data_IF_849176348612
#
_entry.id   IF_849176348612
#
_cell.length_a   1.000
_cell.length_b   1.000
_cell.length_c   1.000
_cell.angle_alpha   90.00
_cell.angle_beta   90.00
_cell.angle_gamma   90.00
#
_symmetry.space_group_name_H-M   'P 1'
#
loop_
_entity.id
_entity.type
_entity.pdbx_description
1 polymer ?
#
# COMPACT_ATOMS: atom_id res chain seq x y z
N UNK A 1 -16.06 -80.68 -18.74
CA UNK A 1 -15.47 -79.57 -19.77
C UNK A 1 -15.09 -78.14 -18.96
N UNK A 2 -14.13 -78.37 -18.38
CA UNK A 2 -13.40 -77.50 -17.83
C UNK A 2 -12.30 -76.76 -18.50
N UNK A 3 -12.53 -75.47 -17.89
CA UNK A 3 -10.84 -74.68 -18.32
C UNK A 3 -11.21 -73.29 -19.58
N UNK A 4 -11.80 -72.02 -18.61
CA UNK A 4 -10.95 -70.78 -18.97
C UNK A 4 -11.67 -69.89 -18.42
N UNK A 5 -10.81 -69.42 -17.31
CA UNK A 5 -11.70 -68.30 -16.34
C UNK A 5 -10.49 -68.04 -15.36
N UNK A 6 -8.94 -67.26 -15.97
CA UNK A 6 -7.79 -66.96 -15.29
C UNK A 6 -7.20 -65.87 -16.44
N UNK A 7 -7.60 -64.74 -16.91
CA UNK A 7 -7.05 -63.78 -17.33
C UNK A 7 -7.75 -62.97 -18.01
N UNK A 8 -7.92 -61.79 -16.64
CA UNK A 8 -8.70 -61.01 -16.70
C UNK A 8 -8.06 -59.80 -15.21
N UNK A 9 -7.13 -60.29 -14.25
CA UNK A 9 -7.34 -59.41 -13.42
C UNK A 9 -5.52 -59.31 -12.92
N UNK A 10 -4.84 -59.07 -14.64
CA UNK A 10 -3.10 -58.42 -13.93
C UNK A 10 -3.07 -57.09 -15.04
N UNK A 11 -4.13 -56.27 -15.02
CA UNK A 11 -3.66 -54.92 -16.31
C UNK A 11 -3.96 -54.14 -15.32
N UNK A 12 -4.92 -53.99 -14.25
CA UNK A 12 -5.36 -52.76 -13.85
C UNK A 12 -4.47 -52.48 -12.47
N UNK A 13 -3.33 -52.38 -12.56
CA UNK A 13 -2.53 -51.99 -10.92
C UNK A 13 -1.25 -51.27 -11.97
N UNK A 14 -1.03 -51.07 -13.00
CA UNK A 14 0.03 -50.04 -13.77
C UNK A 14 -0.34 -49.39 -14.52
N UNK A 15 -1.39 -48.42 -14.39
CA UNK A 15 -1.86 -47.14 -14.69
C UNK A 15 -2.06 -45.77 -13.86
N UNK A 16 -1.53 -46.46 -12.65
CA UNK A 16 -1.79 -45.03 -11.41
C UNK A 16 -0.08 -44.96 -10.47
N UNK A 17 0.72 -45.15 -11.70
CA UNK A 17 2.14 -44.77 -11.00
C UNK A 17 2.95 -43.81 -11.87
N UNK A 18 2.14 -42.87 -13.09
CA UNK A 18 2.58 -42.10 -13.65
C UNK A 18 1.80 -40.47 -13.82
N UNK A 19 1.12 -40.29 -13.14
CA UNK A 19 0.64 -38.87 -12.73
C UNK A 19 1.70 -38.03 -12.00
N UNK A 20 2.38 -38.14 -13.34
CA UNK A 20 3.62 -36.89 -12.75
C UNK A 20 3.04 -35.54 -12.68
N UNK A 21 2.81 -34.70 -11.61
CA UNK A 21 1.99 -33.61 -11.49
C UNK A 21 2.88 -32.88 -12.73
N UNK A 22 2.33 -31.96 -13.81
CA UNK A 22 2.31 -31.56 -14.64
C UNK A 22 2.71 -30.32 -13.13
N UNK A 23 3.80 -29.50 -13.40
CA UNK A 23 4.02 -28.54 -12.37
C UNK A 23 3.60 -27.75 -12.94
N UNK A 24 2.68 -27.07 -12.55
CA UNK A 24 1.54 -25.71 -12.99
C UNK A 24 2.42 -24.63 -13.33
N UNK A 25 2.84 -24.36 -14.52
CA UNK A 25 3.43 -22.89 -15.15
C UNK A 25 2.80 -21.79 -13.58
N UNK A 26 3.66 -21.35 -13.37
CA UNK A 26 3.19 -20.13 -12.60
C UNK A 26 3.00 -19.98 -11.47
N UNK A 27 2.36 -18.57 -10.69
CA UNK A 27 1.81 -19.18 -9.05
C UNK A 27 0.47 -19.63 -8.87
N UNK A 28 0.43 -20.68 -8.10
CA UNK A 28 -0.94 -20.86 -7.44
C UNK A 28 -1.10 -20.81 -5.78
N UNK A 29 -1.99 -19.85 -5.53
CA UNK A 29 -2.22 -19.36 -4.06
C UNK A 29 -3.38 -20.31 -3.59
N UNK A 30 -3.31 -20.74 -2.39
CA UNK A 30 -4.30 -21.40 -1.71
C UNK A 30 -4.41 -20.19 -0.01
N UNK A 31 -5.52 -19.95 -0.05
CA UNK A 31 -5.57 -18.46 0.59
C UNK A 31 -5.27 -18.99 2.33
N UNK A 32 -4.64 -18.68 3.20
CA UNK A 32 -4.37 -18.94 4.30
C UNK A 32 -5.58 -18.23 5.78
N UNK A 33 -5.32 -17.14 5.41
CA UNK A 33 -6.10 -16.40 6.09
C UNK A 33 -6.49 -14.62 5.23
N UNK A 34 -7.81 -14.56 5.43
CA UNK A 34 -8.15 -12.92 4.53
C UNK A 34 -9.40 -12.48 5.49
N UNK A 35 -9.07 -11.33 5.59
CA UNK A 35 -10.10 -10.48 6.64
C UNK A 35 -11.18 -9.48 5.72
N UNK A 36 -12.20 -9.13 5.92
CA UNK A 36 -12.79 -8.22 4.69
C UNK A 36 -12.28 -6.96 4.41
N UNK A 37 -12.23 -6.57 3.35
CA UNK A 37 -11.68 -5.20 2.69
C UNK A 37 -13.43 -4.46 1.74
N UNK A 38 -12.80 -2.99 1.37
CA UNK A 38 -14.29 -2.86 0.99
C UNK A 38 -13.54 -2.89 -1.32
N UNK A 39 -14.54 -2.62 -1.82
CA UNK A 39 -13.67 -2.66 -3.26
C UNK A 39 -13.15 -2.48 -3.93
N UNK A 40 -12.00 -3.02 -4.31
CA UNK A 40 -10.82 -2.87 -4.99
C UNK A 40 -11.07 -1.27 -6.33
N UNK A 41 -10.36 -0.20 -5.64
CA UNK A 41 -10.66 1.13 -6.57
C UNK A 41 -9.20 1.44 -7.81
N UNK A 42 -9.72 2.35 -8.10
CA UNK A 42 -8.40 2.77 -9.25
C UNK A 42 -7.97 4.54 -9.07
N UNK A 43 -6.56 4.67 -8.67
CA UNK A 43 -6.28 6.13 -8.37
C UNK A 43 -5.48 6.78 -10.08
N UNK A 44 -5.61 5.22 -10.83
CA UNK A 44 -5.07 5.73 -12.37
C UNK A 44 -4.08 6.61 -12.24
N UNK A 45 -3.77 7.69 -13.05
CA UNK A 45 -3.13 8.88 -13.12
C UNK A 45 -2.86 10.44 -12.22
N UNK A 46 -2.99 9.25 -10.81
CA UNK A 46 -2.50 10.57 -9.73
C UNK A 46 -1.85 9.77 -8.62
N UNK A 47 -0.99 10.63 -8.13
CA UNK A 47 0.04 9.95 -7.02
C UNK A 47 -0.55 10.09 -5.64
N UNK A 48 -2.18 9.77 -5.21
CA UNK A 48 -3.19 9.37 -4.54
C UNK A 48 -3.27 8.33 -3.35
N UNK A 49 -2.05 7.11 -4.19
CA UNK A 49 -2.07 6.11 -3.00
C UNK A 49 -2.13 5.80 -1.65
N UNK A 50 -1.37 7.02 -1.23
CA UNK A 50 -1.36 7.54 0.05
C UNK A 50 -2.97 7.21 0.36
N UNK A 51 -3.60 8.17 0.11
CA UNK A 51 -5.08 8.69 -0.02
C UNK A 51 -6.30 7.06 0.01
N UNK A 52 -5.54 6.71 -0.87
CA UNK A 52 -6.76 5.27 -1.38
C UNK A 52 -6.42 3.96 -0.38
N UNK A 53 -5.32 4.17 0.56
CA UNK A 53 -4.59 2.77 1.06
C UNK A 53 -4.79 3.36 2.36
N UNK A 54 -5.04 4.77 2.57
CA UNK A 54 -5.27 4.92 3.71
C UNK A 54 -6.84 4.67 4.30
N UNK A 55 -7.62 5.21 3.29
CA UNK A 55 -8.88 5.39 3.49
C UNK A 55 -9.68 3.85 3.29
N UNK A 56 -9.51 3.10 2.24
CA UNK A 56 -9.46 1.90 2.01
C UNK A 56 -9.27 1.08 3.47
N UNK A 57 -7.89 0.85 4.12
CA UNK A 57 -7.67 0.81 5.70
C UNK A 57 -8.99 0.79 6.50
N UNK A 58 -9.34 2.75 6.71
CA UNK A 58 -9.86 2.51 7.49
C UNK A 58 -11.79 2.23 7.29
N UNK A 59 -11.60 2.19 6.39
CA UNK A 59 -13.28 1.32 5.35
C UNK A 59 -12.86 -0.23 6.22
N UNK A 60 -11.72 -0.84 6.07
CA UNK A 60 -11.72 -2.21 6.40
C UNK A 60 -11.77 -2.09 8.17
N UNK A 61 -11.26 -1.56 8.62
CA UNK A 61 -11.42 -1.36 10.11
C UNK A 61 -13.22 -1.06 10.39
N UNK A 62 -13.78 -0.11 9.53
CA UNK A 62 -15.56 -0.07 10.06
C UNK A 62 -16.02 -1.63 9.86
N UNK A 63 -15.13 -2.45 8.69
CA UNK A 63 -16.08 -3.72 8.55
C UNK A 63 -16.02 -4.22 9.55
N UNK A 64 -14.01 -4.56 10.29
CA UNK A 64 -13.99 -5.53 11.48
C UNK A 64 -14.95 -4.97 12.72
N UNK A 65 -15.14 -4.12 12.54
CA UNK A 65 -16.20 -3.19 13.69
C UNK A 65 -17.55 -3.32 13.35
N UNK A 66 -18.28 -4.37 12.62
CA UNK A 66 -19.21 -4.53 12.20
C UNK A 66 -20.38 -3.47 12.12
N UNK A 67 -19.96 -1.96 11.65
CA UNK A 67 -20.22 -0.78 11.43
C UNK A 67 -20.82 -0.63 9.62
N UNK A 68 -20.55 -2.06 8.75
CA UNK A 68 -21.39 -2.13 7.73
C UNK A 68 -19.82 -1.42 6.68
N UNK A 69 -20.33 -1.32 5.21
CA UNK A 69 -19.16 -0.71 4.05
C UNK A 69 -19.46 0.60 4.31
N UNK A 70 -18.43 1.65 4.33
CA UNK A 70 -18.46 2.55 3.72
C UNK A 70 -17.31 2.76 2.77
N UNK A 71 -17.19 4.10 2.19
CA UNK A 71 -16.76 4.45 1.06
C UNK A 71 -16.51 5.65 0.90
N UNK A 72 -15.03 6.30 1.52
CA UNK A 72 -14.62 7.69 1.75
C UNK A 72 -13.71 8.02 0.51
N UNK A 73 -14.38 9.42 0.58
CA UNK A 73 -13.85 10.31 -0.57
C UNK A 73 -12.18 10.64 -0.51
N UNK A 74 -11.31 10.03 -1.89
CA UNK A 74 -9.81 10.51 -1.50
C UNK A 74 -9.93 11.54 -1.90
N UNK A 75 -10.59 12.16 -2.83
CA UNK A 75 -10.31 13.78 -3.46
C UNK A 75 -10.57 15.02 -2.39
N UNK A 76 -11.75 14.59 -1.38
CA UNK A 76 -11.71 15.58 0.37
C UNK A 76 -10.66 15.61 0.87
N UNK A 77 -9.74 14.38 0.98
CA UNK A 77 -8.60 13.90 1.54
C UNK A 77 -7.43 14.56 1.41
N UNK A 78 -7.46 14.46 -0.31
CA UNK A 78 -6.53 15.12 -1.41
C UNK A 78 -6.33 16.93 -1.28
N UNK A 79 -7.73 17.37 -0.60
CA UNK A 79 -7.69 18.73 -0.98
C UNK A 79 -7.52 19.35 0.29
N UNK A 80 -8.00 18.63 1.41
CA UNK A 80 -7.13 19.17 2.42
C UNK A 80 -5.63 19.00 2.84
N UNK A 81 -5.70 17.96 2.34
CA UNK A 81 -3.84 18.05 2.49
C UNK A 81 -3.00 18.90 1.75
N UNK A 82 -3.52 19.01 0.27
CA UNK A 82 -2.65 19.73 -0.72
C UNK A 82 -3.09 21.53 0.15
N UNK A 83 -4.13 21.44 0.53
CA UNK A 83 -4.61 23.17 1.12
C UNK A 83 -3.35 23.25 2.38
N UNK A 84 -2.91 22.50 3.21
CA UNK A 84 -2.20 22.42 3.82
C UNK A 84 -0.31 22.54 3.91
N UNK A 85 -0.34 21.65 2.73
CA UNK A 85 1.06 21.25 2.14
C UNK A 85 1.63 22.74 1.41
N UNK A 86 0.64 23.13 0.82
CA UNK A 86 0.89 24.30 0.11
C UNK A 86 1.16 25.75 1.63
N UNK A 87 -0.19 25.60 2.27
CA UNK A 87 1.02 26.74 3.25
C UNK A 87 1.90 26.21 4.11
N UNK A 88 2.10 24.81 4.45
CA UNK A 88 3.56 24.40 5.06
C UNK A 88 4.86 25.35 3.86
N UNK A 89 4.56 24.46 2.52
CA UNK A 89 5.42 24.70 1.72
C UNK A 89 6.08 26.84 1.57
N UNK A 90 4.93 27.42 1.59
CA UNK A 90 5.00 28.71 1.60
C UNK A 90 5.66 28.92 3.00
N UNK A 91 5.20 28.53 4.35
CA UNK A 91 5.70 29.28 5.33
C UNK A 91 6.97 29.30 5.26
N UNK A 92 7.91 27.68 4.95
CA UNK A 92 9.36 27.19 4.76
C UNK A 92 9.80 27.96 3.39
N UNK A 93 9.37 28.61 2.66
CA UNK A 93 10.27 29.04 1.95
C UNK A 93 10.45 28.30 0.08
N UNK A 94 9.81 27.14 0.55
CA UNK A 94 9.84 26.15 -0.61
C UNK A 94 10.72 25.10 -0.05
N UNK A 95 11.24 24.90 0.82
CA UNK A 95 11.99 24.24 1.32
C UNK A 95 10.88 22.55 1.95
N UNK A 96 10.19 23.21 1.92
CA UNK A 96 8.88 21.63 2.09
C UNK A 96 8.59 21.13 0.52
N UNK A 97 8.88 19.74 0.28
CA UNK A 97 8.45 19.54 -1.05
C UNK A 97 7.23 19.64 -1.15
N UNK A 98 6.85 20.47 -2.52
CA UNK A 98 5.16 20.01 -2.79
C UNK A 98 4.63 19.32 -3.83
N UNK A 99 4.33 17.89 -3.61
CA UNK A 99 4.35 17.21 -4.57
C UNK A 99 2.47 16.39 -4.78
N UNK A 100 2.27 15.62 -6.00
CA UNK A 100 1.45 14.30 -5.07
C UNK A 100 1.15 13.47 -4.18
N UNK A 101 2.34 13.13 -3.54
CA UNK A 101 2.26 12.21 -2.73
C UNK A 101 1.80 12.80 -1.16
N UNK A 102 1.73 11.85 -0.41
CA UNK A 102 1.48 11.74 1.22
C UNK A 102 1.86 10.40 1.89
N UNK A 103 1.58 11.04 3.18
CA UNK A 103 1.61 9.92 4.05
C UNK A 103 0.49 9.33 4.45
N UNK A 104 -0.07 7.93 5.16
CA UNK A 104 -0.88 7.80 6.34
C UNK A 104 -1.44 8.76 7.11
N UNK A 105 -0.37 9.36 7.84
CA UNK A 105 -0.56 10.40 8.78
C UNK A 105 -1.44 11.52 7.88
N UNK A 106 -1.29 12.25 7.20
CA UNK A 106 -2.22 13.13 6.02
C UNK A 106 -3.74 12.28 6.40
N UNK A 107 -4.17 11.36 6.05
CA UNK A 107 -5.48 11.02 6.63
C UNK A 107 -5.69 11.05 8.12
N UNK A 108 -4.80 10.09 8.99
CA UNK A 108 -5.05 10.29 10.03
C UNK A 108 -5.31 11.79 10.70
N UNK A 109 -4.41 12.87 10.28
CA UNK A 109 -4.65 14.08 10.54
C UNK A 109 -6.00 14.69 10.03
N UNK A 110 -6.18 14.62 8.72
CA UNK A 110 -7.26 14.55 8.05
C UNK A 110 -8.82 14.66 8.70
N UNK A 111 -8.92 13.69 8.93
CA UNK A 111 -9.99 12.51 9.70
C UNK A 111 -10.11 13.01 11.30
N UNK A 112 -9.19 13.84 11.75
CA UNK A 112 -8.88 14.56 13.14
C UNK A 112 -9.46 15.78 13.07
N UNK A 113 -8.40 16.21 12.20
CA UNK A 113 -9.38 17.78 12.35
C UNK A 113 -9.90 18.65 11.21
N UNK A 114 -10.71 17.99 10.48
CA UNK A 114 -11.32 18.41 9.41
C UNK A 114 -12.64 17.23 9.25
N UNK A 115 -12.30 16.24 9.35
CA UNK A 115 -13.45 15.07 9.47
C UNK A 115 -13.35 13.91 7.78
N UNK A 116 -14.64 13.20 7.41
CA UNK A 116 -14.24 12.62 6.38
C UNK A 116 -15.97 13.07 5.98
N UNK A 117 -16.09 12.93 4.57
CA UNK A 117 -17.03 12.34 3.56
C UNK A 117 -17.37 11.30 2.85
N UNK A 118 -18.38 11.00 2.80
CA UNK A 118 -18.54 9.95 2.05
C UNK A 118 -17.71 10.42 0.19
N UNK A 119 -17.48 9.21 -0.91
CA UNK A 119 -17.14 9.44 -1.61
C UNK A 119 -18.31 10.01 -3.00
N UNK A 120 -19.82 10.17 -2.68
CA UNK A 120 -20.48 10.78 -3.16
C UNK A 120 -20.80 11.99 -2.74
N UNK A 121 -20.52 12.66 -1.62
CA UNK A 121 -20.28 13.73 -1.72
C UNK A 121 -19.84 14.76 -2.48
N UNK A 122 -18.51 14.26 -2.56
CA UNK A 122 -17.39 14.86 -3.78
C UNK A 122 -17.17 14.12 -4.82
N UNK A 123 -17.91 14.14 -6.14
CA UNK A 123 -17.74 12.50 -6.74
C UNK A 123 -16.64 13.19 -7.86
N UNK A 124 -16.53 14.33 -8.10
CA UNK A 124 -15.08 14.61 -9.16
C UNK A 124 -13.73 13.98 -8.81
N UNK A 125 -13.33 13.51 -9.84
CA UNK A 125 -12.56 12.53 -9.56
C UNK A 125 -11.19 13.24 -9.89
N UNK A 126 -11.32 14.69 -9.79
CA UNK A 126 -9.68 15.44 -10.37
C UNK A 126 -9.29 15.34 -11.63
N UNK A 127 -10.39 15.39 -12.57
CA UNK A 127 -10.05 15.91 -13.81
C UNK A 127 -11.52 16.95 -14.66
N UNK A 128 -10.84 17.35 -15.05
CA UNK A 128 -11.99 18.27 -16.89
C UNK A 128 -12.51 17.79 -17.00
N UNK A 129 -11.72 16.31 -17.72
CA UNK A 129 -11.81 15.71 -18.78
C UNK A 129 -13.31 14.98 -19.50
N UNK A 130 -14.40 14.98 -18.04
CA UNK A 130 -15.29 13.88 -17.95
C UNK A 130 -15.30 12.59 -17.68
N UNK A 131 -13.65 12.03 -17.50
CA UNK A 131 -13.53 10.88 -17.30
C UNK A 131 -14.30 10.52 -16.05
N UNK A 132 -14.18 9.16 -15.53
CA UNK A 132 -14.31 8.81 -14.53
C UNK A 132 -13.70 8.35 -13.69
N UNK A 133 -12.03 8.56 -14.05
CA UNK A 133 -10.78 8.38 -13.36
C UNK A 133 -9.95 9.75 -13.10
N UNK A 134 -9.44 9.51 -12.22
CA UNK A 134 -8.59 10.67 -11.57
C UNK A 134 -7.14 10.88 -12.59
N UNK A 135 -7.22 12.11 -12.94
CA UNK A 135 -5.94 12.34 -14.11
C UNK A 135 -5.50 13.61 -13.22
N UNK A 136 -4.22 14.11 -13.00
CA UNK A 136 -3.69 14.87 -12.15
C UNK A 136 -2.31 15.47 -13.12
N UNK A 137 -2.42 14.99 -14.44
CA UNK A 137 -1.03 16.00 -15.04
C UNK A 137 -1.40 17.28 -15.76
N UNK A 138 -2.50 17.67 -15.59
CA UNK A 138 -2.63 19.03 -15.91
C UNK A 138 -2.97 19.72 -15.06
N UNK A 139 -3.67 18.99 -13.90
CA UNK A 139 -3.86 19.65 -12.27
C UNK A 139 -2.03 20.13 -11.57
N UNK A 140 -1.34 18.74 -11.68
CA UNK A 140 -0.49 19.29 -10.81
C UNK A 140 0.51 20.30 -11.81
N UNK A 141 -0.01 20.25 -13.10
CA UNK A 141 1.28 21.17 -14.15
C UNK A 141 0.77 22.70 -13.91
N UNK A 142 0.25 23.03 -13.28
CA UNK A 142 -0.23 24.10 -12.64
C UNK A 142 0.15 24.49 -11.09
N UNK A 143 -1.14 23.83 -10.63
CA UNK A 143 -0.32 23.78 -8.96
C UNK A 143 1.02 23.71 -8.34
N UNK A 144 1.32 22.94 -8.79
CA UNK A 144 2.69 23.00 -8.08
C UNK A 144 3.81 24.03 -8.36
N UNK A 145 3.73 24.06 -9.99
CA UNK A 145 4.61 25.75 -10.15
C UNK A 145 4.19 27.31 -9.43
N UNK A 146 2.63 26.85 -9.06
CA UNK A 146 1.97 27.71 -8.74
C UNK A 146 2.44 28.34 -6.70
N UNK A 147 2.62 27.24 -6.46
CA UNK A 147 2.65 27.22 -4.75
C UNK A 147 4.78 27.71 -5.01
N UNK A 148 5.04 26.44 -5.60
CA UNK A 148 6.45 27.09 -6.27
C UNK A 148 6.93 28.90 -6.20
N UNK A 149 5.87 29.42 -7.33
CA UNK A 149 6.44 30.78 -7.78
C UNK A 149 5.91 31.46 -6.45
N UNK A 150 4.58 31.46 -5.55
CA UNK A 150 4.61 31.76 -4.13
C UNK A 150 5.88 31.47 -3.31
N UNK A 151 6.02 30.08 -2.68
CA UNK A 151 6.83 29.83 -1.82
C UNK A 151 8.48 30.51 -2.05
N UNK A 152 8.39 31.00 -3.26
CA UNK A 152 10.37 30.79 -3.60
C UNK A 152 10.09 32.85 -4.12
N UNK A 153 9.16 33.27 -4.47
CA UNK A 153 9.27 34.34 -4.96
C UNK A 153 10.31 35.52 -4.20
N UNK A 154 10.85 36.48 -4.60
CA UNK A 154 11.15 37.54 -4.50
C UNK A 154 10.65 38.82 -3.63
N UNK A 155 9.31 38.32 -3.41
CA UNK A 155 8.30 39.81 -3.08
C UNK A 155 8.45 39.66 -1.42
N UNK A 156 8.52 40.87 -0.60
CA UNK A 156 8.81 41.01 0.32
C UNK A 156 7.66 40.83 1.45
N UNK A 157 6.83 40.83 0.91
CA UNK A 157 5.46 40.16 1.60
C UNK A 157 4.00 39.55 0.50
N UNK A 158 3.56 38.70 1.01
CA UNK A 158 2.67 38.26 0.66
C UNK A 158 1.96 38.62 0.64
N UNK A 159 0.36 39.13 -0.83
CA UNK A 159 -0.42 39.47 -0.87
C UNK A 159 -1.40 38.37 0.26
N UNK A 160 -2.51 38.93 0.83
CA UNK A 160 -3.88 37.97 1.17
C UNK A 160 -4.66 37.02 0.63
N UNK A 161 -4.10 37.59 -0.84
CA UNK A 161 -4.88 36.54 -2.05
C UNK A 161 -4.16 35.25 -2.55
N UNK A 162 -2.81 35.01 -2.50
CA UNK A 162 -1.85 33.83 -2.21
C UNK A 162 -2.98 33.18 -2.29
N UNK A 163 -3.39 32.28 -1.00
CA UNK A 163 -4.05 31.20 -0.64
C UNK A 163 -5.24 31.06 -1.18
N UNK A 164 -5.90 32.14 -1.44
CA UNK A 164 -7.45 32.08 -2.14
C UNK A 164 -7.32 31.66 -3.63
N UNK A 165 -6.17 31.90 -4.27
CA UNK A 165 -5.29 31.61 -5.89
C UNK A 165 -5.59 30.10 -5.90
N UNK A 166 -4.48 29.54 -5.36
CA UNK A 166 -4.67 28.16 -5.01
C UNK A 166 -5.65 27.23 -4.52
N UNK A 167 -6.38 27.75 -3.25
CA UNK A 167 -7.81 27.13 -2.93
C UNK A 167 -8.69 26.65 -4.59
N UNK A 168 -8.46 27.78 -5.43
CA UNK A 168 -9.56 28.24 -6.58
C UNK A 168 -9.38 27.22 -7.17
N UNK A 169 -7.50 26.72 -7.62
CA UNK A 169 -6.91 25.54 -8.76
C UNK A 169 -7.83 24.40 -7.78
N UNK A 170 -7.30 24.27 -6.95
CA UNK A 170 -8.13 22.66 -5.83
C UNK A 170 -9.68 22.78 -6.04
N UNK A 171 -10.42 23.68 -5.66
CA UNK A 171 -12.04 23.88 -5.52
C UNK A 171 -12.05 23.34 -7.42
N UNK A 172 -11.32 23.72 -8.43
CA UNK A 172 -11.77 23.57 -9.40
C UNK A 172 -11.43 21.73 -10.14
N UNK A 173 -10.42 21.39 -9.82
CA UNK A 173 -9.86 20.45 -10.36
C UNK A 173 -10.70 19.20 -9.69
N UNK A 174 -10.95 19.32 -8.39
CA UNK A 174 -11.02 18.36 -6.99
C UNK A 174 -12.77 18.48 -6.52
N UNK A 175 -13.23 19.60 -6.93
CA UNK A 175 -14.07 20.40 -6.51
C UNK A 175 -14.20 20.65 -4.83
N UNK A 176 -15.47 22.06 -4.77
CA UNK A 176 -15.44 22.11 -3.19
C UNK A 176 -15.77 21.74 -2.76
N UNK A 177 -14.91 21.92 -1.11
CA UNK A 177 -15.37 20.86 -0.07
C UNK A 177 -16.79 21.21 0.78
N UNK A 178 -17.42 20.40 0.65
CA UNK A 178 -18.72 20.89 1.37
C UNK A 178 -18.65 20.65 2.51
N UNK A 179 -19.83 21.93 2.88
CA UNK A 179 -19.64 22.22 4.72
C UNK A 179 -20.56 21.37 5.44
N UNK A 180 -21.60 21.03 4.71
CA UNK A 180 -22.32 20.10 4.75
C UNK A 180 -23.31 19.05 3.46
N UNK A 181 -23.54 17.79 3.70
CA UNK A 181 -23.87 16.80 2.75
C UNK A 181 -25.19 15.99 3.54
N UNK A 182 -25.80 15.24 2.89
CA UNK A 182 -26.60 14.26 2.90
C UNK A 182 -26.21 12.88 2.88
N UNK A 183 -26.53 12.25 3.47
CA UNK A 183 -25.82 10.78 3.70
C UNK A 183 -26.87 9.84 4.16
N UNK A 184 -27.31 8.62 3.58
CA UNK A 184 -28.50 7.94 3.66
C UNK A 184 -29.78 8.59 4.27
N UNK A 185 -30.22 9.73 4.05
CA UNK A 185 -31.35 10.14 4.63
C UNK A 185 -31.11 11.23 5.88
N UNK A 186 -29.82 11.22 5.92
CA UNK A 186 -29.08 12.22 7.21
C UNK A 186 -28.51 13.47 6.82
N UNK A 187 -28.73 14.57 7.31
CA UNK A 187 -27.08 15.88 7.13
C UNK A 187 -25.92 15.19 8.20
N UNK A 188 -25.18 15.97 7.43
CA UNK A 188 -23.89 15.29 8.32
C UNK A 188 -23.00 16.61 7.91
N UNK A 189 -22.10 17.66 8.99
CA UNK A 189 -20.94 17.83 8.68
C UNK A 189 -19.87 16.88 8.48
N UNK A 190 -18.65 17.09 7.73
CA UNK A 190 -17.33 16.54 7.80
C UNK A 190 -17.45 15.87 8.86
N UNK A 191 -16.96 16.57 10.26
CA UNK A 191 -16.81 16.16 11.48
C UNK A 191 -17.94 15.34 12.17
N UNK A 192 -18.87 15.64 11.83
CA UNK A 192 -20.69 15.08 12.60
C UNK A 192 -20.40 13.50 11.81
N UNK A 193 -19.82 13.72 10.39
CA UNK A 193 -20.10 12.25 9.82
C UNK A 193 -19.04 11.53 10.50
N UNK A 194 -17.77 11.62 10.38
CA UNK A 194 -16.52 11.28 11.12
C UNK A 194 -16.65 10.98 12.47
N UNK A 195 -17.67 11.85 13.41
CA UNK A 195 -18.12 10.69 14.50
C UNK A 195 -18.83 9.70 14.79
N UNK A 196 -19.93 9.90 13.96
CA UNK A 196 -20.53 9.22 13.47
C UNK A 196 -20.42 7.71 13.20
N UNK A 197 -18.89 7.33 12.79
CA UNK A 197 -17.97 6.01 12.01
C UNK A 197 -18.02 5.01 13.68
N UNK A 198 -17.42 6.12 14.70
CA UNK A 198 -17.11 5.62 15.94
C UNK A 198 -15.31 4.83 15.57
N UNK A 199 -14.71 5.77 14.89
CA UNK A 199 -13.36 5.70 14.51
C UNK A 199 -12.63 6.96 15.36
N UNK A 200 -11.69 5.98 16.30
CA UNK A 200 -10.81 6.89 17.33
C UNK A 200 -9.33 6.99 16.49
N UNK A 201 -8.81 8.32 16.21
CA UNK A 201 -7.59 7.98 15.27
C UNK A 201 -6.60 8.06 16.34
N UNK A 202 -7.00 8.37 17.87
CA UNK A 202 -5.74 7.57 18.90
C UNK A 202 -5.29 6.46 19.22
N UNK A 203 -6.18 5.54 18.15
CA UNK A 203 -6.32 3.98 18.26
C UNK A 203 -4.85 3.34 17.13
N UNK A 204 -4.83 4.61 16.34
CA UNK A 204 -4.00 3.80 15.30
C UNK A 204 -1.97 4.41 15.10
N UNK A 205 -1.58 3.55 15.36
CA UNK A 205 -0.04 4.18 15.48
C UNK A 205 0.84 3.55 13.85
N UNK A 206 1.89 4.36 13.74
CA UNK A 206 2.69 3.82 12.65
C UNK A 206 4.07 3.11 13.14
N UNK A 207 4.31 2.23 12.76
CA UNK A 207 5.60 1.63 12.94
C UNK A 207 6.26 1.48 11.62
N UNK A 208 7.88 1.41 12.03
CA UNK A 208 8.64 0.74 10.97
C UNK A 208 10.33 0.15 11.55
N UNK A 209 11.14 -0.22 10.80
CA UNK A 209 12.03 -1.09 11.20
C UNK A 209 13.24 0.01 10.69
N UNK A 210 14.35 0.82 11.53
CA UNK A 210 15.61 1.05 10.97
C UNK A 210 16.51 1.12 12.31
N UNK A 211 17.80 1.19 11.57
CA UNK A 211 18.68 1.35 12.88
C UNK A 211 19.49 2.59 13.23
N UNK A 212 19.29 3.16 12.27
CA UNK A 212 19.73 4.64 12.36
C UNK A 212 18.94 5.64 13.70
N UNK A 213 18.04 4.78 14.24
CA UNK A 213 17.62 5.21 15.31
C UNK A 213 17.38 3.98 16.67
N UNK A 214 16.84 4.63 17.51
CA UNK A 214 16.91 3.25 18.93
C UNK A 214 15.47 2.65 18.65
N UNK A 215 15.78 1.36 18.20
CA UNK A 215 14.61 0.55 18.89
C UNK A 215 13.67 0.74 19.83
N UNK A 216 11.88 0.79 20.12
CA UNK A 216 11.29 0.81 20.75
C UNK A 216 11.08 2.21 21.00
N UNK A 217 11.78 3.05 20.57
CA UNK A 217 11.73 4.72 20.56
C UNK A 217 10.64 5.10 19.11
N UNK A 218 10.25 6.13 19.29
CA UNK A 218 9.70 7.50 18.08
C UNK A 218 10.60 7.84 17.04
N UNK A 219 10.35 7.68 15.97
CA UNK A 219 11.34 8.79 15.25
C UNK A 219 10.54 9.27 13.83
N UNK A 220 11.15 10.28 13.29
CA UNK A 220 10.30 10.82 12.18
C UNK A 220 10.99 10.32 10.77
N UNK A 221 10.45 9.28 10.49
CA UNK A 221 10.83 8.67 9.00
C UNK A 221 11.57 10.29 8.24
N UNK A 222 12.71 9.93 7.42
CA UNK A 222 13.27 11.21 7.10
C UNK A 222 12.74 10.62 5.27
N UNK A 223 11.79 11.27 4.72
CA UNK A 223 11.02 11.04 3.55
C UNK A 223 10.41 12.03 2.80
N UNK A 224 10.49 12.53 1.86
CA UNK A 224 9.53 13.61 1.48
C UNK A 224 8.10 14.03 1.49
N UNK A 225 7.14 12.89 1.86
CA UNK A 225 6.45 12.84 2.11
C UNK A 225 5.71 12.68 3.29
N UNK A 226 6.54 12.39 4.32
CA UNK A 226 6.41 12.66 5.42
C UNK A 226 6.63 13.81 5.79
N UNK A 227 6.21 15.40 5.59
CA UNK A 227 6.50 16.40 5.14
C UNK A 227 5.70 16.93 6.43
N UNK A 228 4.41 16.48 7.38
CA UNK A 228 4.04 16.62 8.42
C UNK A 228 4.83 16.39 9.58
N UNK A 229 6.06 15.96 9.30
CA UNK A 229 6.58 15.07 10.47
C UNK A 229 6.38 14.23 11.19
N UNK A 230 5.34 13.10 10.65
CA UNK A 230 4.96 12.12 11.59
C UNK A 230 5.63 11.26 12.39
N UNK A 231 5.60 10.84 13.77
CA UNK A 231 6.70 9.98 14.23
C UNK A 231 6.23 8.31 14.30
N UNK A 232 6.86 7.54 13.56
CA UNK A 232 6.76 6.01 14.15
C UNK A 232 7.39 5.37 15.28
N UNK A 233 6.65 4.37 15.56
CA UNK A 233 7.75 3.73 16.43
C UNK A 233 8.21 2.69 15.63
N UNK A 234 9.62 2.48 15.78
CA UNK A 234 10.91 1.67 15.73
C UNK A 234 10.89 0.62 16.25
N UNK A 235 10.90 -0.58 15.73
CA UNK A 235 11.11 -1.90 16.45
C UNK A 235 11.76 -2.36 15.06
N UNK A 236 12.36 -4.05 15.51
CA UNK A 236 13.55 -4.80 15.28
C UNK A 236 12.48 -5.66 14.12
N UNK A 237 13.41 -5.88 12.63
CA UNK A 237 12.37 -6.12 11.82
C UNK A 237 11.46 -7.52 12.07
N UNK A 238 12.13 -8.74 12.62
CA UNK A 238 11.66 -9.61 12.97
C UNK A 238 10.25 -9.37 14.04
N UNK A 239 10.16 -7.87 15.01
CA UNK A 239 9.39 -8.07 15.75
C UNK A 239 8.28 -7.38 14.41
N UNK A 240 8.41 -6.66 13.84
CA UNK A 240 7.70 -5.56 12.94
C UNK A 240 6.85 -6.90 12.51
N UNK A 241 7.71 -7.85 11.56
CA UNK A 241 6.75 -9.16 10.91
C UNK A 241 5.78 -9.57 11.93
N UNK A 242 6.39 -10.03 13.19
CA UNK A 242 5.49 -10.61 14.22
C UNK A 242 4.22 -9.26 13.93
N UNK A 243 4.28 -8.55 14.31
CA UNK A 243 2.99 -7.92 14.48
C UNK A 243 2.57 -7.43 13.61
N UNK A 244 2.62 -7.89 12.13
CA UNK A 244 2.11 -8.15 10.55
C UNK A 244 1.33 -9.39 10.77
N UNK A 245 1.91 -10.56 11.19
CA UNK A 245 1.39 -11.68 11.01
C UNK A 245 0.26 -11.84 12.33
N UNK A 246 0.57 -11.24 13.52
CA UNK A 246 -0.59 -11.38 14.64
C UNK A 246 -1.71 -10.79 14.12
N UNK A 247 -1.42 -9.21 13.19
CA UNK A 247 -2.55 -8.51 13.56
C UNK A 247 -3.55 -9.04 11.84
N UNK A 248 -3.14 -9.97 11.11
CA UNK A 248 -3.80 -10.55 10.14
C UNK A 248 -4.28 -11.86 10.59
N UNK A 249 -3.59 -12.66 11.47
CA UNK A 249 -4.67 -13.94 12.34
C UNK A 249 -5.71 -13.45 13.23
N UNK A 250 -5.46 -12.23 13.74
CA UNK A 250 -6.30 -11.81 14.71
C UNK A 250 -7.59 -11.14 14.31
N UNK A 251 -7.79 -10.54 12.67
CA UNK A 251 -8.90 -9.96 12.07
C UNK A 251 -8.54 -8.36 11.38
N UNK A 252 -7.17 -7.83 11.71
CA UNK A 252 -6.94 -6.77 11.17
C UNK A 252 -6.51 -6.73 10.05
N UNK A 253 -6.58 -5.75 9.43
CA UNK A 253 -5.51 -5.01 7.81
C UNK A 253 -5.00 -3.98 8.47
N UNK A 254 -4.02 -3.29 7.75
CA UNK A 254 -3.13 -2.90 7.92
C UNK A 254 -2.46 -1.74 6.49
N UNK A 255 -2.33 -0.20 6.55
CA UNK A 255 -2.06 0.23 5.69
C UNK A 255 -0.33 0.15 5.23
N UNK A 256 -0.13 -0.49 4.26
CA UNK A 256 1.48 -0.52 4.46
C UNK A 256 2.09 -0.02 3.21
N UNK A 257 3.03 0.85 3.49
CA UNK A 257 3.86 1.84 2.63
C UNK A 257 4.93 1.37 2.01
N UNK A 258 5.40 1.25 1.36
CA UNK A 258 6.74 0.60 0.50
C UNK A 258 7.16 0.49 -0.78
N UNK A 259 8.38 0.68 -0.84
CA UNK A 259 9.28 0.90 -2.35
C UNK A 259 8.56 -0.40 -3.80
N UNK A 260 7.67 -0.03 -4.52
CA UNK A 260 7.55 -0.73 -5.45
C UNK A 260 8.38 -0.72 -6.72
N UNK A 261 9.44 -0.14 -6.77
CA UNK A 261 10.03 -0.03 -7.94
C UNK A 261 11.21 -1.18 -8.47
N UNK A 262 10.79 -1.96 -7.46
CA UNK A 262 11.89 -3.49 -7.65
C UNK A 262 11.93 -3.97 -9.01
N UNK A 263 12.39 -4.96 -9.28
CA UNK A 263 12.36 -6.23 -10.66
C UNK A 263 11.60 -7.04 -9.80
N UNK A 264 11.56 -7.06 -8.59
CA UNK A 264 10.61 -8.05 -8.79
C UNK A 264 9.50 -7.69 -7.89
N UNK A 265 8.84 -6.59 -8.04
CA UNK A 265 7.12 -6.05 -8.38
C UNK A 265 7.00 -5.67 -9.63
N UNK A 266 5.76 -6.81 -9.81
CA UNK A 266 5.30 -6.41 -11.19
C UNK A 266 3.65 -7.00 -11.28
N UNK A 267 3.48 -6.03 -12.43
CA UNK A 267 2.15 -5.53 -12.88
C UNK A 267 1.33 -6.82 -13.24
N UNK A 268 2.02 -8.32 -13.03
CA UNK A 268 1.37 -9.37 -13.36
C UNK A 268 0.53 -9.43 -11.76
N UNK A 269 0.60 -8.91 -10.48
CA UNK A 269 -0.03 -9.31 -9.14
C UNK A 269 0.72 -9.78 -8.27
N UNK A 270 2.53 -10.22 -8.49
CA UNK A 270 3.47 -10.69 -7.93
C UNK A 270 4.62 -9.78 -7.30
N UNK A 271 5.12 -9.71 -5.92
CA UNK A 271 6.27 -9.11 -5.01
C UNK A 271 7.04 -10.01 -4.55
N UNK A 272 8.12 -10.07 -4.99
CA UNK A 272 9.50 -11.35 -4.81
C UNK A 272 10.49 -10.79 -4.59
N UNK A 273 11.54 -11.04 -3.89
CA UNK A 273 12.75 -10.49 -4.10
C UNK A 273 13.95 -12.03 -4.30
N UNK A 274 14.09 -12.44 -5.26
CA UNK A 274 14.38 -13.53 -6.06
C UNK A 274 16.19 -13.39 -5.63
N UNK A 275 17.17 -14.61 -5.00
CA UNK A 275 18.25 -14.71 -5.05
C UNK A 275 18.78 -14.89 -6.65
N UNK A 276 19.16 -13.93 -7.10
CA UNK A 276 19.25 -13.75 -8.99
C UNK A 276 20.55 -14.60 -8.64
N UNK A 277 21.88 -14.87 -7.84
CA UNK A 277 23.04 -15.09 -7.64
C UNK A 277 22.56 -16.60 -7.66
N UNK A 278 21.95 -17.05 -6.58
CA UNK A 278 21.70 -18.44 -6.31
C UNK A 278 20.96 -18.94 -7.48
N UNK A 279 19.96 -18.34 -8.44
CA UNK A 279 19.52 -19.01 -8.93
C UNK A 279 20.01 -19.33 -10.36
N UNK A 280 21.33 -18.37 -10.49
CA UNK A 280 22.47 -18.49 -11.48
C UNK A 280 22.97 -19.67 -11.98
N UNK A 281 23.38 -19.64 -10.39
CA UNK A 281 24.56 -21.06 -10.18
C UNK A 281 23.65 -22.28 -10.04
N UNK A 282 22.47 -22.67 -9.44
CA UNK A 282 21.24 -23.68 -9.51
C UNK A 282 20.93 -24.31 -10.64
N UNK A 283 20.89 -23.19 -11.83
CA UNK A 283 20.22 -23.56 -12.97
C UNK A 283 21.34 -23.59 -13.92
N UNK A 284 22.40 -23.57 -14.01
CA UNK A 284 23.29 -23.64 -14.93
C UNK A 284 23.68 -22.51 -16.41
N UNK A 285 24.36 -23.33 -17.21
CA UNK A 285 24.80 -21.71 -17.99
C UNK A 285 23.18 -21.91 -18.83
N UNK A 286 22.17 -23.22 -19.36
CA UNK A 286 21.64 -22.72 -20.59
C UNK A 286 20.07 -22.22 -19.79
N UNK A 287 20.05 -22.21 -18.94
CA UNK A 287 18.77 -21.33 -17.71
C UNK A 287 19.09 -20.04 -18.27
N UNK A 288 20.44 -19.74 -17.87
CA UNK A 288 21.26 -18.01 -17.90
C UNK A 288 20.99 -17.93 -18.86
N UNK A 289 21.12 -18.49 -20.11
CA UNK A 289 21.23 -18.14 -21.28
C UNK A 289 19.96 -17.85 -22.10
N UNK A 290 18.73 -18.32 -21.15
CA UNK A 290 17.55 -18.25 -21.78
C UNK A 290 16.52 -17.25 -21.16
N UNK A 291 16.48 -17.29 -19.73
CA UNK A 291 16.12 -17.06 -18.96
C UNK A 291 16.84 -15.86 -17.78
N UNK A 292 18.43 -15.90 -17.64
CA UNK A 292 19.33 -14.82 -17.30
C UNK A 292 19.20 -13.18 -17.64
N UNK A 293 19.68 -12.67 -16.30
CA UNK A 293 19.30 -11.09 -16.32
C UNK A 293 19.31 -10.37 -17.34
N UNK A 294 20.19 -11.18 -18.87
CA UNK A 294 20.91 -10.46 -20.01
C UNK A 294 19.47 -10.94 -21.00
N UNK A 295 18.59 -11.47 -20.69
CA UNK A 295 17.31 -11.33 -22.22
C UNK A 295 16.32 -11.15 -21.62
N UNK A 296 16.19 -11.03 -20.29
CA UNK A 296 15.14 -10.99 -19.60
C UNK A 296 15.15 -9.65 -18.52
N UNK A 297 15.37 -8.22 -19.11
CA UNK A 297 15.17 -7.05 -18.42
C UNK A 297 13.32 -7.06 -17.85
N UNK A 298 12.83 -7.93 -18.38
CA UNK A 298 11.67 -8.05 -18.16
C UNK A 298 11.35 -8.12 -16.46
N UNK A 299 10.46 -7.44 -15.43
CA UNK A 299 10.00 -7.85 -14.27
C UNK A 299 9.33 -9.01 -13.97
N UNK A 300 8.77 -9.84 -15.08
CA UNK A 300 7.68 -10.39 -15.41
C UNK A 300 8.71 -11.79 -15.28
N UNK A 301 10.07 -12.45 -15.89
CA UNK A 301 10.98 -13.19 -15.69
C UNK A 301 11.26 -13.28 -14.56
N UNK A 302 11.26 -12.69 -13.36
CA UNK A 302 11.33 -12.73 -11.84
C UNK A 302 10.39 -13.05 -11.08
N UNK A 303 9.10 -12.99 -11.75
CA UNK A 303 7.61 -13.10 -11.27
C UNK A 303 6.80 -14.10 -11.92
N UNK A 304 7.63 -14.89 -13.36
CA UNK A 304 6.53 -15.54 -13.81
C UNK A 304 5.96 -17.36 -12.40
N UNK A 305 7.12 -17.56 -11.77
CA UNK A 305 7.10 -18.91 -11.13
C UNK A 305 7.89 -18.48 -10.05
N UNK A 306 7.54 -19.28 -8.56
CA UNK A 306 8.19 -19.23 -7.47
C UNK A 306 10.03 -19.78 -7.59
N UNK A 307 10.70 -18.68 -7.20
CA UNK A 307 11.92 -18.53 -7.04
C UNK A 307 12.68 -18.85 -5.66
N UNK A 308 13.63 -18.92 -5.28
CA UNK A 308 14.58 -18.99 -4.02
C UNK A 308 14.71 -17.81 -3.85
N UNK A 309 14.43 -16.46 -2.87
CA UNK A 309 14.69 -15.45 -2.21
C UNK A 309 15.67 -15.06 -1.81
N UNK A 310 16.23 -14.23 -1.55
CA UNK A 310 17.52 -13.47 -0.60
C UNK A 310 16.85 -13.50 0.80
N UNK A 311 17.92 -14.19 1.47
CA UNK A 311 17.83 -13.75 3.18
C UNK A 311 17.67 -12.57 3.49
N UNK A 312 16.98 -11.53 3.71
CA UNK A 312 16.87 -9.98 4.16
C UNK A 312 17.66 -10.14 5.61
N UNK A 313 18.28 -9.46 5.93
CA UNK A 313 18.70 -8.96 7.30
C UNK A 313 18.51 -7.27 7.59
N UNK A 314 18.10 -7.18 9.26
CA UNK A 314 18.13 -5.51 9.53
C UNK A 314 19.49 -4.62 9.01
N UNK A 315 20.50 -5.32 8.71
CA UNK A 315 21.47 -4.44 8.05
C UNK A 315 21.09 -3.90 6.54
N UNK A 316 21.11 -5.21 5.63
CA UNK A 316 20.48 -5.18 4.70
C UNK A 316 18.89 -3.99 3.88
N UNK A 317 18.35 -4.16 4.97
CA UNK A 317 17.10 -3.01 5.21
C UNK A 317 17.67 -1.73 5.18
N UNK A 318 18.45 -1.26 6.16
CA UNK A 318 19.40 -0.06 6.39
C UNK A 318 20.55 0.40 5.23
N UNK A 319 20.97 -0.07 4.81
CA UNK A 319 21.54 0.06 3.82
C UNK A 319 20.62 0.74 2.33
N UNK A 320 20.26 -0.99 2.18
CA UNK A 320 19.07 -0.07 0.92
C UNK A 320 18.19 0.89 1.37
N UNK A 321 17.85 1.46 2.42
CA UNK A 321 17.26 2.57 2.77
C UNK A 321 18.24 4.15 2.60
N UNK A 322 19.52 3.91 3.47
CA UNK A 322 20.81 4.87 3.23
C UNK A 322 21.14 4.86 1.65
N UNK A 323 21.32 4.28 1.02
CA UNK A 323 21.33 4.13 -0.31
C UNK A 323 20.58 4.31 -1.55
N UNK A 324 19.48 4.71 -1.62
CA UNK A 324 18.31 5.07 -2.26
C UNK A 324 18.14 3.83 -3.07
N UNK A 325 18.14 2.11 -2.62
CA UNK A 325 17.57 1.16 -2.69
C UNK A 325 16.09 0.83 -2.64
N UNK A 326 16.22 1.47 -1.61
CA UNK A 326 14.85 1.48 -0.48
C UNK A 326 14.25 2.75 -0.91
N UNK A 327 12.69 3.03 -1.17
CA UNK A 327 12.53 4.83 -1.32
C UNK A 327 10.92 4.49 -0.56
N UNK A 328 10.09 5.75 -0.47
CA UNK A 328 8.91 5.94 -0.25
C UNK A 328 8.16 6.05 -1.93
N UNK A 329 7.50 4.99 -1.99
CA UNK A 329 7.07 4.98 -3.50
C UNK A 329 5.50 4.79 -3.35
N UNK A 330 4.59 3.65 -2.65
CA UNK A 330 3.98 3.67 -2.78
C UNK A 330 2.64 3.04 -1.83
N UNK A 331 2.16 3.46 -1.18
CA UNK A 331 0.73 2.68 -0.21
C UNK A 331 0.07 2.02 -0.71
N UNK A 332 -0.27 0.75 -0.42
CA UNK A 332 -1.10 -0.20 -0.33
C UNK A 332 -1.99 -0.64 1.34
N UNK A 333 -2.98 -1.79 1.25
CA UNK A 333 -3.25 -2.78 2.46
C UNK A 333 -2.94 -3.94 2.37
N UNK A 334 -2.22 -4.32 3.38
CA UNK A 334 -2.26 -6.36 3.46
C UNK A 334 -3.25 -6.28 4.66
N UNK A 335 -4.25 -7.61 3.84
CA UNK A 335 -5.40 -7.83 4.82
C UNK A 335 -5.59 -9.38 4.59
N UNK A 336 -4.62 -10.24 4.25
CA UNK A 336 -4.62 -11.79 4.24
C UNK A 336 -3.09 -11.99 3.75
N UNK A 337 -3.60 -13.57 4.03
CA UNK A 337 -1.96 -14.85 4.32
C UNK A 337 -2.52 -15.81 2.90
N UNK A 338 -1.88 -15.96 2.22
CA UNK A 338 -1.74 -16.96 1.34
C UNK A 338 -0.35 -17.71 1.30
N UNK A 339 -0.58 -18.91 0.43
CA UNK A 339 0.43 -19.67 0.49
C UNK A 339 0.66 -20.39 -0.53
N UNK A 340 1.88 -20.46 -1.88
CA UNK A 340 2.28 -20.89 -2.56
C UNK A 340 2.08 -22.30 -2.96
N UNK A 341 1.99 -23.03 -4.15
CA UNK A 341 2.17 -24.75 -4.50
C UNK A 341 3.43 -25.04 -3.48
N UNK A 342 4.32 -24.18 -3.05
CA UNK A 342 5.66 -25.16 -2.77
C UNK A 342 5.05 -24.77 -0.93
N UNK A 343 3.98 -24.04 -0.64
CA UNK A 343 4.06 -24.18 0.65
C UNK A 343 4.37 -22.47 1.49
N UNK A 344 5.41 -22.04 1.08
CA UNK A 344 5.78 -20.67 0.73
C UNK A 344 4.74 -19.41 1.01
N UNK A 345 4.66 -18.35 2.15
CA UNK A 345 4.11 -17.50 2.84
C UNK A 345 4.01 -16.39 2.12
N UNK A 346 2.77 -15.89 1.75
CA UNK A 346 2.63 -14.15 0.85
C UNK A 346 1.62 -13.56 1.30
N UNK A 347 1.88 -12.23 1.90
CA UNK A 347 0.85 -11.16 2.13
C UNK A 347 -0.16 -11.51 0.71
N UNK A 348 -1.60 -11.23 1.13
CA UNK A 348 -2.62 -10.83 -0.23
C UNK A 348 -2.37 -9.40 0.33
N UNK A 349 -2.53 -8.36 -0.37
CA UNK A 349 -2.75 -7.05 -0.83
C UNK A 349 -3.08 -6.21 -1.45
N UNK A 350 -4.24 -5.85 -0.98
CA UNK A 350 -5.33 -4.36 -2.32
C UNK A 350 -4.61 -3.35 -2.05
N UNK A 351 -4.36 -3.59 -3.69
CA UNK A 351 -3.79 -2.40 -4.63
C UNK A 351 -4.74 -0.97 -4.86
N UNK A 352 -4.56 -0.52 -5.20
CA UNK A 352 -5.42 0.92 -5.78
C UNK A 352 -5.16 1.41 -7.18
N UNK A 353 -4.82 -0.02 -8.43
CA UNK A 353 -4.89 0.26 -9.66
C UNK A 353 -5.64 -0.86 -10.85
N UNK A 354 -6.72 -0.81 -10.26
CA UNK A 354 -8.22 -0.95 -10.48
C UNK A 354 -7.93 -2.67 -10.83
N UNK A 355 -9.05 -3.32 -11.48
CA UNK A 355 -9.33 -4.75 -11.41
C UNK A 355 -8.48 -5.48 -12.84
N UNK A 356 -8.04 -4.92 -13.43
CA UNK A 356 -7.47 -5.43 -14.75
C UNK A 356 -6.12 -6.38 -14.47
N UNK A 357 -5.92 -6.84 -13.51
CA UNK A 357 -4.65 -7.58 -13.57
C UNK A 357 -5.15 -8.75 -13.49
N UNK A 358 -4.01 -9.90 -13.05
CA UNK A 358 -4.63 -11.29 -13.40
C UNK A 358 -5.03 -11.79 -11.75
N UNK A 359 -4.31 -11.18 -10.97
CA UNK A 359 -5.60 -11.42 -9.51
C UNK A 359 -6.15 -10.10 -9.04
N UNK A 360 -6.90 -9.25 -10.19
CA UNK A 360 -8.18 -8.30 -10.20
C UNK A 360 -8.16 -7.49 -8.82
N UNK A 361 -6.75 -6.83 -8.91
CA UNK A 361 -6.02 -5.34 -8.22
C UNK A 361 -5.60 -6.52 -6.94
N UNK A 362 -5.28 -7.35 -6.81
CA UNK A 362 -5.01 -8.23 -5.31
C UNK A 362 -3.33 -8.18 -5.66
N UNK A 363 -2.59 -8.06 -4.64
CA UNK A 363 -0.82 -8.71 -5.11
C UNK A 363 -0.93 -9.43 -4.02
N UNK A 364 0.11 -10.66 -4.57
CA UNK A 364 0.48 -11.30 -3.12
C UNK A 364 2.35 -11.05 -3.29
N UNK A 365 2.62 -10.26 -2.01
CA UNK A 365 3.81 -10.61 -1.62
C UNK A 365 4.55 -11.24 -1.05
N UNK A 366 5.78 -11.75 -0.71
CA UNK A 366 6.20 -12.42 -0.46
C UNK A 366 6.32 -11.98 1.10
N UNK A 367 6.60 -12.70 1.97
CA UNK A 367 7.29 -12.09 3.19
C UNK A 367 8.68 -11.91 3.05
N UNK A 368 9.77 -12.57 2.40
CA UNK A 368 10.79 -11.87 2.14
C UNK A 368 10.84 -9.95 1.70
N UNK A 369 9.86 -9.89 0.98
CA UNK A 369 10.22 -8.47 -0.29
C UNK A 369 9.33 -7.47 0.93
N UNK A 370 8.35 -7.63 1.80
CA UNK A 370 7.28 -7.41 2.72
C UNK A 370 8.46 -6.84 4.08
N UNK A 371 9.21 -7.86 4.42
CA UNK A 371 10.51 -7.02 5.20
C UNK A 371 11.46 -6.56 4.69
N UNK A 372 12.01 -6.31 3.30
CA UNK A 372 12.90 -5.63 2.80
C UNK A 372 12.42 -4.49 2.21
N UNK A 373 11.13 -4.45 1.90
CA UNK A 373 10.57 -3.18 0.91
C UNK A 373 9.88 -2.03 1.70
N UNK A 374 9.48 -2.64 3.06
CA UNK A 374 8.17 -2.00 3.61
C UNK A 374 9.26 -0.55 4.30
N UNK A 375 8.46 0.54 4.45
CA UNK A 375 9.12 2.04 4.60
C UNK A 375 8.36 1.96 6.21
N UNK A 376 6.72 1.91 6.31
CA UNK A 376 6.03 1.88 7.47
C UNK A 376 4.76 1.46 7.35
N UNK A 377 4.40 1.02 8.40
CA UNK A 377 2.42 0.56 8.34
C UNK A 377 1.87 1.53 9.42
N UNK A 378 0.54 1.71 8.81
CA UNK A 378 -0.54 2.28 9.98
C UNK A 378 -1.48 1.01 10.60
N UNK A 379 -1.14 0.95 11.60
CA UNK A 379 -2.20 0.12 12.48
C UNK A 379 -2.75 0.67 13.91
N UNK A 380 -3.61 -0.74 13.69
CA UNK A 380 -4.60 -0.46 15.19
C UNK A 380 -3.76 -0.74 16.29
N UNK A 381 -3.52 -0.41 17.06
CA UNK A 381 -2.52 -0.62 18.89
C UNK A 381 -3.32 -2.09 19.31
N UNK A 382 -4.40 -2.04 18.66
CA UNK A 382 -5.05 -3.32 19.14
C UNK A 382 -4.42 -4.87 18.75
N UNK A 383 -3.66 -4.22 17.66
CA UNK A 383 -3.37 -5.52 16.72
C UNK A 383 -1.95 -5.96 16.97
N UNK A 384 -1.12 -5.11 17.53
CA UNK A 384 0.21 -5.62 18.23
C UNK A 384 0.25 -6.69 19.51
N UNK A 385 1.15 -7.30 19.08
CA UNK A 385 0.79 -8.32 20.19
C UNK A 385 1.26 -7.40 21.86
N UNK A 386 0.70 -8.40 22.52
CA UNK A 386 1.16 -7.42 24.26
C UNK A 386 2.54 -7.26 24.49
N UNK A 387 3.11 -8.19 24.10
CA UNK A 387 4.78 -8.05 24.51
C UNK A 387 5.54 -6.83 23.97
N UNK A 388 4.98 -6.31 22.53
CA UNK A 388 5.29 -5.97 22.05
C UNK A 388 4.77 -4.44 22.13
N UNK A 389 3.48 -4.47 22.62
CA UNK A 389 2.90 -3.24 22.95
C UNK A 389 3.47 -2.49 23.72
N UNK A 390 3.75 -3.43 24.86
CA UNK A 390 4.39 -3.17 26.36
C UNK A 390 5.98 -2.74 25.77
N UNK A 391 6.53 -2.79 25.36
CA UNK A 391 7.83 -2.20 24.76
C UNK A 391 8.31 -0.37 24.27
N UNK A 392 6.64 -0.28 23.40
CA UNK A 392 6.53 0.43 23.17
C UNK A 392 5.52 1.74 24.00
N UNK A 393 5.53 1.11 25.04
CA UNK A 393 4.68 2.11 26.21
C UNK A 393 3.33 2.08 25.58
N UNK A 394 2.52 1.64 24.79
CA UNK A 394 1.39 1.14 24.32
C UNK A 394 0.57 0.03 25.10
#
# INVERSE_FOLDING_TARGET
MKKTFFAALAFAIAASLFAQDAKTEGFNFTVVKENPITSIKNQNNSGTCWAYSSLGFFESELLRMGKGEYDFSEMFLAHKTYEDRAKAAVRMHGDVSFSQGGSFYDCVYCMKNYGMIPEGAMPLPGTLYGDTLANFTEFFSILEPQVSAIAKGNQKKLSPIWFKSINSTLDNYLGECPSEFEYKGKKYTPQSFMASTGLNMNDYVSLTSFTHHPFYEKFIIEVQDNWRWSESYNLPINELMEVMDNAIHNGYTFAWGADVTELGFSRNGIAVCPDVKKWKDENGSDYAHWFGPGKANSRDAYTSHPLPEINVTQEMRQEAYDNWETTDDHGMIIYGISKDQNGKEYFMVKNSWGTNHNYKGIWYASKTFVAYKTMNILINKNAIPKKIAKKLGL
#
